data_IF_941554453585
#
_entry.id   IF_941554453585
#
_cell.length_a   1.000
_cell.length_b   1.000
_cell.length_c   1.000
_cell.angle_alpha   90.00
_cell.angle_beta   90.00
_cell.angle_gamma   90.00
#
_symmetry.space_group_name_H-M   'P 1'
#
loop_
_entity.id
_entity.type
_entity.pdbx_description
1 polymer ?
#
# COMPACT_ATOMS: atom_id res chain seq x y z
N UNK A 1 9.50 -9.63 -15.02
CA UNK A 1 10.23 -8.32 -14.50
C UNK A 1 9.16 -7.38 -13.10
N UNK A 2 9.59 -8.07 -11.65
CA UNK A 2 8.40 -7.89 -10.65
C UNK A 2 8.59 -6.34 -10.65
N UNK A 3 7.61 -5.83 -10.74
CA UNK A 3 7.63 -4.50 -10.36
C UNK A 3 7.32 -4.16 -8.63
N UNK A 4 8.36 -4.30 -8.16
CA UNK A 4 8.16 -3.99 -6.78
C UNK A 4 7.27 -2.71 -6.30
N UNK A 5 6.33 -3.05 -5.50
CA UNK A 5 5.58 -1.92 -5.13
C UNK A 5 5.91 -1.15 -3.87
N UNK A 6 6.02 0.35 -4.09
CA UNK A 6 6.76 0.74 -3.24
C UNK A 6 5.85 1.49 -2.62
N UNK A 7 6.19 1.41 -0.86
CA UNK A 7 5.00 2.86 -0.44
C UNK A 7 6.28 3.41 0.20
N UNK A 8 5.92 4.98 0.14
CA UNK A 8 6.28 5.84 1.74
C UNK A 8 5.46 6.32 2.53
N UNK A 9 5.86 6.30 3.91
CA UNK A 9 5.01 6.89 5.39
C UNK A 9 4.92 8.17 5.16
N UNK A 10 4.18 9.19 4.74
CA UNK A 10 3.73 10.46 5.01
C UNK A 10 2.92 10.76 6.51
N UNK A 11 3.25 12.26 6.62
CA UNK A 11 2.53 12.79 8.09
C UNK A 11 0.98 11.92 7.99
N UNK A 12 -0.10 12.03 7.14
CA UNK A 12 -1.37 11.55 7.47
C UNK A 12 -1.69 10.02 6.84
N UNK A 13 -0.74 9.41 6.34
CA UNK A 13 -1.07 8.24 5.85
C UNK A 13 -0.01 7.36 4.73
N UNK A 14 -0.01 6.81 3.59
CA UNK A 14 0.95 6.19 2.99
C UNK A 14 0.61 6.46 1.43
N UNK A 15 1.48 6.39 1.10
CA UNK A 15 2.02 7.05 -0.90
C UNK A 15 2.62 5.85 -1.48
N UNK A 16 2.38 5.50 -2.66
CA UNK A 16 3.05 4.99 -3.30
C UNK A 16 3.33 5.64 -4.45
N UNK A 17 5.39 5.25 -4.45
CA UNK A 17 6.00 6.05 -5.30
C UNK A 17 6.00 5.30 -6.70
N UNK A 18 6.41 3.56 -6.46
CA UNK A 18 6.29 3.23 -7.98
C UNK A 18 5.21 1.51 -7.84
N UNK A 19 4.75 1.18 -8.81
CA UNK A 19 4.12 0.04 -8.62
C UNK A 19 2.51 0.03 -8.91
N UNK A 20 2.28 1.41 -9.02
CA UNK A 20 0.61 1.91 -9.18
C UNK A 20 -0.30 0.68 -10.20
N UNK A 21 0.09 0.67 -11.17
CA UNK A 21 -0.45 -0.54 -12.17
C UNK A 21 -0.44 -2.30 -11.61
N UNK A 22 0.40 -1.94 -11.15
CA UNK A 22 0.53 -3.65 -10.50
C UNK A 22 -0.41 -3.59 -9.13
N UNK A 23 -0.32 -2.90 -8.22
CA UNK A 23 -1.40 -2.55 -7.31
C UNK A 23 -2.53 -2.84 -7.49
N UNK A 24 -2.79 -2.25 -8.76
CA UNK A 24 -4.57 -2.11 -8.99
C UNK A 24 -4.61 -3.01 -9.77
N UNK A 25 -3.65 -4.30 -10.60
CA UNK A 25 -4.09 -5.49 -11.11
C UNK A 25 -4.27 -6.61 -9.79
N UNK A 26 -3.15 -6.62 -8.49
CA UNK A 26 -3.52 -7.14 -7.74
C UNK A 26 -4.68 -7.07 -6.82
N UNK A 27 -4.97 -5.64 -6.56
CA UNK A 27 -6.62 -5.31 -6.08
C UNK A 27 -7.69 -5.74 -6.91
N UNK A 28 -7.33 -6.05 -7.97
CA UNK A 28 -8.85 -6.60 -9.08
C UNK A 28 -8.58 -7.89 -8.29
N UNK A 29 -7.65 -8.68 -8.47
CA UNK A 29 -8.12 -10.13 -8.26
C UNK A 29 -8.08 -10.89 -6.33
N UNK A 30 -7.36 -9.97 -5.62
CA UNK A 30 -7.63 -10.15 -4.38
C UNK A 30 -7.70 -8.65 -3.71
N UNK A 31 -8.41 -8.54 -2.29
CA UNK A 31 -8.83 -7.51 -1.95
C UNK A 31 -7.75 -7.15 -0.84
N UNK A 32 -6.59 -7.74 -1.09
CA UNK A 32 -5.56 -6.88 -0.15
C UNK A 32 -4.02 -7.46 -0.55
N UNK A 33 -3.08 -6.78 -0.40
CA UNK A 33 -1.20 -7.45 -0.70
C UNK A 33 -0.44 -6.60 0.15
N UNK A 34 0.22 -7.08 0.20
CA UNK A 34 1.85 -6.82 1.43
C UNK A 34 2.84 -6.37 0.54
N UNK A 35 3.47 -5.26 0.78
CA UNK A 35 4.61 -4.68 -0.14
C UNK A 35 5.27 -3.69 0.66
N UNK A 36 6.48 -3.68 0.43
CA UNK A 36 7.24 -3.10 1.26
C UNK A 36 7.32 -1.24 1.34
N UNK A 37 7.69 -1.02 2.79
CA UNK A 37 7.75 0.50 3.02
C UNK A 37 9.07 0.96 2.88
N UNK A 38 9.58 1.89 2.14
CA UNK A 38 10.89 2.52 1.83
C UNK A 38 11.18 3.25 3.31
N UNK A 39 12.25 2.92 3.57
CA UNK A 39 12.47 3.69 4.90
C UNK A 39 12.06 3.16 5.96
N UNK A 40 11.25 2.14 5.82
CA UNK A 40 10.60 1.33 7.24
C UNK A 40 11.04 -0.03 7.26
N UNK A 41 11.44 -0.85 7.89
CA UNK A 41 11.55 -2.33 8.55
C UNK A 41 10.02 -2.98 8.08
N UNK A 42 10.35 -4.07 7.20
CA UNK A 42 9.24 -4.76 6.92
C UNK A 42 7.88 -4.09 6.04
N UNK A 43 6.67 -4.88 5.99
CA UNK A 43 5.73 -5.20 4.47
C UNK A 43 4.36 -4.48 5.45
N UNK A 44 4.11 -3.53 4.66
CA UNK A 44 2.82 -3.10 5.33
C UNK A 44 1.63 -3.24 4.41
N UNK A 45 0.68 -3.92 5.03
CA UNK A 45 -0.63 -4.26 4.32
C UNK A 45 -1.09 -3.18 3.51
N UNK A 46 -1.77 -3.40 1.97
CA UNK A 46 -2.99 -2.48 1.41
C UNK A 46 -4.20 -3.39 0.83
N UNK A 47 -5.25 -3.07 1.54
CA UNK A 47 -6.42 -3.96 1.59
C UNK A 47 -7.81 -2.73 1.15
N UNK A 48 -8.54 -3.02 0.60
CA UNK A 48 -9.81 -2.40 0.35
C UNK A 48 -10.74 -1.99 1.08
N UNK A 49 -11.16 -1.05 1.51
CA UNK A 49 -12.53 -0.62 2.29
C UNK A 49 -13.29 -0.27 1.64
N UNK A 50 -15.03 -0.09 2.35
CA UNK A 50 -15.50 0.60 1.61
C UNK A 50 -15.71 2.11 1.29
N UNK A 51 -14.84 2.09 1.92
CA UNK A 51 -14.33 4.01 1.79
C UNK A 51 -12.72 4.16 1.06
N UNK A 52 -12.28 3.67 0.26
CA UNK A 52 -10.97 3.95 -0.34
C UNK A 52 -10.49 2.32 -0.23
N UNK A 53 -8.83 2.90 0.03
CA UNK A 53 -7.68 2.11 0.34
C UNK A 53 -7.16 2.11 2.21
N UNK A 54 -6.79 1.59 2.44
CA UNK A 54 -5.83 1.46 3.57
C UNK A 54 -4.34 0.74 3.60
N UNK A 55 -3.86 1.38 4.65
CA UNK A 55 -2.59 0.35 4.68
C UNK A 55 -2.60 0.72 6.43
N UNK A 56 -2.37 -0.92 6.36
CA UNK A 56 -1.71 -1.60 8.22
C UNK A 56 -0.74 -1.95 7.88
N UNK A 57 -0.21 -1.60 8.78
CA UNK A 57 1.03 -1.42 9.53
C UNK A 57 1.76 -1.40 11.22
N UNK A 58 2.51 -1.96 11.96
CA UNK A 58 2.78 -1.81 13.26
C UNK A 58 1.59 -1.57 14.16
N UNK A 59 0.45 -2.13 13.44
CA UNK A 59 -0.68 -1.76 14.33
C UNK A 59 -1.61 -0.66 14.35
N UNK A 60 -1.24 0.00 13.42
CA UNK A 60 -1.82 1.18 12.77
C UNK A 60 -2.27 1.18 11.31
N UNK A 61 -3.52 1.67 10.91
CA UNK A 61 -4.17 2.03 10.38
C UNK A 61 -4.16 3.26 9.79
N UNK A 62 -3.61 3.42 8.15
CA UNK A 62 -3.56 4.56 7.51
C UNK A 62 -3.93 4.78 6.41
N UNK A 63 -4.50 5.68 5.66
CA UNK A 63 -5.24 6.08 4.05
C UNK A 63 -4.18 6.15 3.84
N UNK A 64 -4.06 4.78 2.45
CA UNK A 64 -3.51 5.44 1.13
C UNK A 64 -3.95 6.97 0.43
N UNK A 65 -2.45 7.79 0.35
CA UNK A 65 -3.00 9.49 0.34
C UNK A 65 -3.41 9.44 -1.42
N UNK A 66 -3.21 8.53 -2.23
CA UNK A 66 -2.99 8.75 -3.98
C UNK A 66 -3.34 7.68 -4.58
N UNK A 67 -4.25 6.79 -4.94
CA UNK A 67 -4.29 5.93 -5.77
C UNK A 67 -5.09 6.44 -7.12
#
# INVERSE_FOLDING_TARGET
MDGEIVLIKERNGYRIIYGHSQLKAILKKANEVFVDVKWEQGKAKIFRTGQGLLVAKDSRHLPLLNF
#
